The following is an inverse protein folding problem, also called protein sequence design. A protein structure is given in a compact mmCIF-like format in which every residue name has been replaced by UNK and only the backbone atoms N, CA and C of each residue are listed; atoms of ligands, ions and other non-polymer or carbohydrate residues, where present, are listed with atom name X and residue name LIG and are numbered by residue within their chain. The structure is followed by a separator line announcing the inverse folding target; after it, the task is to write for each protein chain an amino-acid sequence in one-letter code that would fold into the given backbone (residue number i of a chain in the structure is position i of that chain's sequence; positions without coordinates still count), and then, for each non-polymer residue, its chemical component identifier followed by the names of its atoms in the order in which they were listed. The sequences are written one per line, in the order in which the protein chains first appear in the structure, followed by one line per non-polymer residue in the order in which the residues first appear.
data_IF_196313721174
#
_entry.id   IF_196313721174
#
_cell.length_a   1.000
_cell.length_b   1.000
_cell.length_c   1.000
_cell.angle_alpha   90.00
_cell.angle_beta   90.00
_cell.angle_gamma   90.00
#
_symmetry.space_group_name_H-M   'P 1'
#
loop_
_entity.id
_entity.type
_entity.pdbx_description
1 polymer ?
#
# COMPACT_ATOMS: atom_id res chain seq x y z
N UNK A 1 5.61 -17.62 -7.15
CA UNK A 1 6.16 -18.17 -8.32
C UNK A 1 7.29 -16.98 -8.68
N UNK A 2 8.03 -18.16 -8.19
CA UNK A 2 9.53 -17.48 -8.67
C UNK A 2 10.10 -17.89 -10.00
N UNK A 3 10.03 -16.94 -10.39
CA UNK A 3 10.78 -16.80 -11.77
C UNK A 3 12.33 -16.56 -11.44
N UNK A 4 13.21 -17.70 -11.15
CA UNK A 4 14.49 -17.48 -10.81
C UNK A 4 14.81 -17.58 -12.39
N UNK A 5 15.80 -16.53 -13.17
CA UNK A 5 16.74 -16.32 -14.42
C UNK A 5 17.45 -17.35 -14.41
N UNK A 6 17.04 -18.56 -15.08
CA UNK A 6 18.32 -19.39 -15.70
C UNK A 6 19.02 -18.60 -16.68
N UNK A 7 20.39 -18.22 -16.45
CA UNK A 7 21.11 -18.38 -17.41
C UNK A 7 21.13 -19.61 -18.58
N UNK A 8 20.87 -19.76 -19.33
CA UNK A 8 21.59 -20.94 -20.38
C UNK A 8 23.13 -20.76 -20.50
N UNK A 9 23.53 -21.86 -20.03
CA UNK A 9 25.36 -22.06 -20.47
C UNK A 9 25.02 -23.23 -21.56
N UNK A 10 25.07 -22.82 -22.92
CA UNK A 10 25.06 -23.35 -23.81
C UNK A 10 26.29 -24.30 -23.89
N UNK A 11 26.41 -25.85 -23.80
CA UNK A 11 27.39 -26.64 -23.78
C UNK A 11 28.39 -26.56 -24.60
N UNK A 12 30.16 -26.56 -24.50
CA UNK A 12 30.97 -26.58 -25.49
C UNK A 12 32.00 -27.61 -25.17
N UNK A 13 32.31 -28.48 -25.78
CA UNK A 13 33.09 -29.75 -26.05
C UNK A 13 34.79 -29.48 -25.19
N UNK A 14 35.22 -30.56 -24.38
CA UNK A 14 36.25 -30.11 -23.92
C UNK A 14 37.81 -30.05 -24.51
N UNK A 15 37.92 -28.68 -24.79
CA UNK A 15 39.11 -28.10 -25.26
C UNK A 15 39.85 -26.98 -24.57
N UNK A 16 41.25 -27.78 -23.94
CA UNK A 16 42.23 -26.87 -23.29
C UNK A 16 41.65 -25.51 -22.50
N UNK A 17 41.79 -25.72 -21.09
CA UNK A 17 42.18 -24.47 -20.27
C UNK A 17 43.01 -23.45 -20.54
N UNK A 18 42.79 -22.78 -21.56
CA UNK A 18 43.12 -21.31 -21.06
C UNK A 18 42.74 -20.23 -20.61
N UNK A 19 43.33 -19.59 -19.27
CA UNK A 19 42.82 -18.70 -17.93
C UNK A 19 41.62 -17.81 -18.87
N UNK A 20 40.94 -17.62 -19.13
CA UNK A 20 39.87 -16.71 -19.90
C UNK A 20 39.28 -15.90 -18.76
N UNK A 21 39.62 -15.01 -18.05
CA UNK A 21 38.82 -14.00 -17.09
C UNK A 21 37.75 -13.45 -17.66
N UNK A 22 36.23 -13.73 -17.39
CA UNK A 22 35.25 -13.22 -18.35
C UNK A 22 35.21 -11.78 -18.77
N UNK A 23 35.68 -11.31 -19.57
CA UNK A 23 35.37 -10.18 -20.15
C UNK A 23 33.79 -9.96 -20.44
N UNK A 24 33.95 -9.11 -19.45
CA UNK A 24 32.54 -8.29 -19.90
C UNK A 24 32.51 -7.07 -20.02
N UNK A 25 32.00 -6.68 -21.49
CA UNK A 25 31.92 -5.29 -22.47
C UNK A 25 31.34 -4.09 -21.31
N UNK A 26 31.90 -3.15 -21.49
CA UNK A 26 31.16 -2.18 -21.16
C UNK A 26 31.14 -1.84 -18.95
N UNK A 27 32.07 -2.19 -18.16
CA UNK A 27 32.72 -1.80 -16.90
C UNK A 27 32.54 -0.34 -16.74
N UNK A 28 32.63 0.58 -17.71
CA UNK A 28 33.14 2.00 -17.75
C UNK A 28 31.76 2.88 -17.36
N UNK A 29 31.80 3.40 -16.53
CA UNK A 29 31.00 5.04 -16.11
C UNK A 29 31.54 5.95 -16.11
N UNK A 30 30.73 6.88 -17.39
CA UNK A 30 31.18 8.38 -17.13
C UNK A 30 30.86 9.13 -15.56
N UNK A 31 32.07 10.01 -15.40
CA UNK A 31 31.32 10.55 -14.18
C UNK A 31 30.27 11.76 -14.62
N UNK A 32 29.60 12.31 -13.57
CA UNK A 32 28.74 13.31 -13.72
C UNK A 32 28.76 14.66 -14.16
N UNK A 33 30.00 14.94 -13.82
CA UNK A 33 30.78 16.23 -13.68
C UNK A 33 31.80 16.40 -15.29
N UNK A 34 31.47 15.36 -15.95
CA UNK A 34 32.06 14.72 -17.40
C UNK A 34 33.73 14.19 -16.94
N UNK A 35 34.53 14.06 -17.61
CA UNK A 35 35.90 13.22 -17.99
C UNK A 35 36.03 12.38 -18.17
N UNK A 36 36.61 11.19 -17.97
CA UNK A 36 37.12 9.94 -18.68
C UNK A 36 36.49 9.17 -18.22
N UNK A 37 36.20 8.03 -19.00
CA UNK A 37 34.94 6.56 -18.10
C UNK A 37 36.16 6.13 -17.78
N UNK A 38 35.30 5.93 -15.81
CA UNK A 38 36.26 4.84 -15.22
C UNK A 38 35.45 3.25 -15.14
N UNK A 39 36.21 2.32 -14.81
CA UNK A 39 36.44 0.78 -14.74
C UNK A 39 35.40 1.12 -13.44
N UNK A 40 34.15 0.98 -12.90
CA UNK A 40 33.34 0.73 -12.07
C UNK A 40 33.82 -0.72 -11.03
N UNK A 41 34.32 -1.24 -11.76
CA UNK A 41 34.20 -3.12 -11.19
C UNK A 41 35.17 -2.62 -10.11
N UNK A 42 36.61 -2.21 -11.21
CA UNK A 42 37.75 -1.77 -10.31
C UNK A 42 37.48 -0.64 -9.19
N UNK A 43 36.73 0.17 -9.16
CA UNK A 43 36.68 0.91 -8.22
C UNK A 43 35.88 -0.01 -7.12
N UNK A 44 34.86 -0.41 -7.24
CA UNK A 44 34.10 -1.48 -6.63
C UNK A 44 34.71 -2.46 -5.38
N UNK A 45 35.83 -2.86 -6.33
CA UNK A 45 36.73 -3.53 -5.73
C UNK A 45 37.70 -3.19 -4.51
N UNK A 46 38.19 -1.55 -5.00
CA UNK A 46 38.61 -0.98 -4.10
C UNK A 46 38.22 -0.35 -2.47
N UNK A 47 37.00 -0.31 -3.22
CA UNK A 47 36.02 0.50 -1.71
C UNK A 47 35.68 -0.86 -0.93
N UNK A 48 35.42 -1.61 -1.80
CA UNK A 48 34.65 -3.36 -0.70
C UNK A 48 35.93 -3.36 0.21
N UNK A 49 37.02 -3.44 0.02
CA UNK A 49 38.23 -3.27 0.59
C UNK A 49 38.08 -2.74 2.15
N UNK A 50 38.19 -1.25 1.46
CA UNK A 50 38.03 -0.26 3.01
C UNK A 50 36.45 -0.52 3.83
N UNK A 51 35.43 -0.82 2.88
CA UNK A 51 34.21 -1.45 3.77
C UNK A 51 34.16 -2.56 4.87
N UNK A 52 35.01 -3.56 4.09
CA UNK A 52 35.09 -4.84 4.90
C UNK A 52 35.91 -4.49 6.25
N UNK A 53 36.85 -3.76 6.08
CA UNK A 53 37.95 -2.97 6.90
C UNK A 53 37.27 -2.54 8.00
N UNK A 54 35.87 -1.48 8.02
CA UNK A 54 35.23 -0.70 8.94
C UNK A 54 34.39 -1.76 9.40
N UNK A 55 33.39 -2.41 8.83
CA UNK A 55 33.08 -3.69 8.96
C UNK A 55 33.45 -4.93 9.96
N UNK A 56 34.69 -4.72 9.78
CA UNK A 56 35.41 -6.00 10.30
C UNK A 56 35.04 -7.59 9.98
N UNK A 57 34.80 -7.27 8.56
CA UNK A 57 34.25 -8.06 7.75
C UNK A 57 35.78 -9.18 6.84
N UNK A 58 35.82 -10.48 7.28
CA UNK A 58 36.76 -10.63 5.41
C UNK A 58 36.17 -10.25 4.15
N UNK A 59 36.61 -9.57 3.42
CA UNK A 59 36.64 -9.03 1.94
C UNK A 59 36.01 -10.48 1.12
N UNK A 60 36.65 -11.82 1.48
CA UNK A 60 36.17 -13.12 0.86
C UNK A 60 34.70 -13.44 1.15
N UNK A 61 34.56 -12.63 2.03
CA UNK A 61 32.93 -13.61 2.86
C UNK A 61 31.73 -12.63 2.07
N UNK A 62 31.84 -11.85 1.12
CA UNK A 62 31.67 -11.03 -0.02
C UNK A 62 31.41 -11.77 -1.45
N UNK A 63 30.10 -12.08 -1.63
CA UNK A 63 29.71 -12.64 -2.92
C UNK A 63 30.36 -12.39 -4.29
N UNK A 64 31.63 -12.43 -5.05
CA UNK A 64 31.66 -11.51 -6.23
C UNK A 64 30.48 -11.61 -7.28
N UNK A 65 29.88 -12.92 -7.44
CA UNK A 65 28.65 -12.84 -8.24
C UNK A 65 27.65 -11.25 -7.89
N UNK A 66 27.13 -11.38 -6.88
CA UNK A 66 26.48 -9.73 -6.17
C UNK A 66 26.93 -9.24 -6.09
N UNK A 67 28.29 -8.89 -6.30
CA UNK A 67 28.94 -7.66 -6.43
C UNK A 67 28.65 -7.07 -7.97
N UNK A 68 29.43 -8.17 -9.10
CA UNK A 68 29.19 -8.12 -9.84
C UNK A 68 27.57 -7.69 -10.32
N UNK A 69 26.99 -8.55 -9.77
CA UNK A 69 25.60 -7.44 -10.22
C UNK A 69 25.51 -6.21 -9.94
N UNK A 70 25.49 -5.83 -9.01
CA UNK A 70 25.74 -4.33 -8.19
C UNK A 70 26.15 -3.39 -9.23
N UNK A 71 27.37 -3.98 -9.50
CA UNK A 71 28.49 -2.75 -10.66
C UNK A 71 27.49 -2.38 -11.99
N UNK A 72 26.90 -4.20 -12.43
CA UNK A 72 25.98 -4.41 -14.14
C UNK A 72 24.82 -3.82 -13.63
N UNK A 73 24.48 -3.08 -12.81
CA UNK A 73 22.86 -2.41 -12.44
C UNK A 73 23.25 -0.82 -12.00
N UNK A 74 24.35 -0.75 -11.68
CA UNK A 74 25.14 0.57 -11.21
C UNK A 74 25.79 1.51 -12.85
N UNK A 75 26.04 0.27 -13.50
CA UNK A 75 26.81 1.01 -14.96
C UNK A 75 25.42 1.30 -15.80
N UNK A 76 24.16 0.49 -15.48
CA UNK A 76 22.67 0.89 -16.39
C UNK A 76 22.07 1.98 -15.63
N UNK A 77 22.30 1.82 -14.55
CA UNK A 77 20.94 3.52 -13.64
C UNK A 77 22.17 3.87 -12.76
N UNK A 78 23.21 4.82 -13.49
CA UNK A 78 23.89 5.28 -11.82
C UNK A 78 23.69 5.88 -11.09
N UNK A 79 22.30 6.88 -11.32
CA UNK A 79 21.78 7.91 -10.55
C UNK A 79 20.72 7.22 -10.50
N UNK A 80 20.39 6.26 -10.06
CA UNK A 80 18.99 5.30 -9.59
C UNK A 80 19.36 4.27 -9.02
N UNK A 81 20.86 3.81 -8.72
CA UNK A 81 21.53 2.72 -7.80
C UNK A 81 20.63 1.97 -6.79
N UNK A 82 20.08 0.85 -6.30
CA UNK A 82 19.65 0.31 -5.36
C UNK A 82 20.34 -1.23 -5.31
N UNK A 83 20.26 -1.57 -3.89
CA UNK A 83 20.68 -2.68 -3.43
C UNK A 83 19.42 -3.64 -3.27
N UNK A 84 19.64 -4.94 -3.38
CA UNK A 84 18.54 -6.15 -3.15
C UNK A 84 19.96 -7.19 -1.95
N UNK A 85 20.31 -6.68 -0.92
CA UNK A 85 20.92 -7.25 0.19
C UNK A 85 20.83 -8.73 0.84
N UNK A 86 19.83 -9.23 0.76
CA UNK A 86 19.71 -10.50 1.67
C UNK A 86 18.95 -11.76 0.39
N UNK A 87 19.99 -11.58 -1.07
CA UNK A 87 20.30 -12.72 -1.61
C UNK A 87 20.97 -13.91 -1.39
N UNK A 88 22.14 -13.86 -0.64
CA UNK A 88 23.20 -14.58 0.12
C UNK A 88 23.17 -14.00 1.84
N UNK A 89 23.69 -12.90 2.18
CA UNK A 89 23.91 -12.64 3.74
C UNK A 89 23.96 -11.08 3.46
N UNK A 90 22.91 -10.85 4.50
CA UNK A 90 22.91 -9.15 4.71
C UNK A 90 24.07 -8.35 5.36
N UNK A 91 24.79 -9.23 6.31
CA UNK A 91 25.89 -8.30 6.70
C UNK A 91 27.20 -9.00 6.15
N UNK A 92 27.17 -9.99 6.14
CA UNK A 92 28.64 -10.23 5.45
C UNK A 92 28.84 -10.20 4.01
N UNK A 93 27.74 -9.77 2.92
CA UNK A 93 28.32 -9.89 1.39
C UNK A 93 27.20 -8.64 1.25
N UNK A 94 25.57 -8.36 1.33
CA UNK A 94 24.91 -7.68 0.31
C UNK A 94 25.48 -6.37 0.90
N UNK A 95 25.34 -5.92 2.35
CA UNK A 95 25.28 -4.74 2.83
C UNK A 95 27.11 -4.04 2.27
N UNK A 96 28.06 -4.95 2.63
CA UNK A 96 29.63 -4.52 2.19
C UNK A 96 29.36 -4.57 0.31
N UNK A 97 28.43 -5.59 -0.52
CA UNK A 97 28.83 -4.95 -1.43
C UNK A 97 28.51 -3.81 -2.13
N UNK A 98 27.12 -3.22 -1.60
CA UNK A 98 26.02 -2.12 -1.87
C UNK A 98 27.10 -0.90 -1.50
N UNK A 99 28.03 -0.92 0.03
CA UNK A 99 28.29 0.16 0.56
C UNK A 99 29.34 0.38 -0.76
N UNK A 100 30.37 -0.38 -1.02
CA UNK A 100 31.05 -0.41 -1.71
C UNK A 100 31.14 0.15 -3.27
N UNK A 101 29.66 -0.45 -4.01
CA UNK A 101 29.35 0.11 -4.89
C UNK A 101 28.43 1.22 -4.92
N UNK A 102 28.43 2.03 -3.52
CA UNK A 102 27.31 3.07 -3.28
C UNK A 102 28.73 4.39 -3.47
N UNK A 103 29.97 3.86 -2.94
CA UNK A 103 30.52 4.82 -2.90
C UNK A 103 31.59 5.10 -3.54
N UNK A 104 32.02 4.13 -4.18
CA UNK A 104 32.32 4.16 -5.99
C UNK A 104 31.66 4.39 -7.15
N UNK A 105 30.61 4.83 -7.13
CA UNK A 105 29.84 5.96 -7.11
C UNK A 105 29.68 7.34 -6.98
N UNK A 106 29.62 7.51 -5.26
CA UNK A 106 29.82 8.89 -5.31
C UNK A 106 30.99 9.56 -5.66
N UNK A 107 31.98 8.93 -5.44
CA UNK A 107 33.44 9.47 -6.35
C UNK A 107 33.36 9.77 -7.91
N UNK A 108 32.44 8.90 -8.58
CA UNK A 108 31.96 9.67 -9.83
C UNK A 108 30.97 10.97 -9.57
N UNK A 109 29.88 10.97 -8.86
CA UNK A 109 29.40 12.43 -8.43
C UNK A 109 27.86 11.77 -8.43
N UNK A 110 27.49 10.38 -8.69
CA UNK A 110 26.46 9.70 -8.42
C UNK A 110 26.13 9.31 -6.71
N UNK A 111 24.79 9.00 -6.72
CA UNK A 111 23.91 8.81 -5.10
C UNK A 111 23.16 7.40 -5.24
N UNK A 112 23.44 6.32 -4.63
CA UNK A 112 22.64 5.43 -4.32
C UNK A 112 21.13 5.82 -3.71
N UNK A 113 20.11 5.38 -4.29
CA UNK A 113 18.28 5.58 -4.00
C UNK A 113 18.04 5.04 -2.56
N UNK A 114 18.79 3.96 -2.67
CA UNK A 114 18.11 3.18 -2.05
C UNK A 114 18.79 1.54 -1.67
N UNK A 115 18.49 0.53 -0.65
CA UNK A 115 18.43 -0.88 -0.45
C UNK A 115 16.97 -1.10 -0.17
N UNK A 116 17.08 -2.73 -0.13
CA UNK A 116 15.54 -3.57 -0.36
C UNK A 116 16.02 -4.75 0.38
N UNK A 117 15.53 -5.34 1.74
CA UNK A 117 15.14 -6.26 1.85
C UNK A 117 13.78 -7.08 1.69
N UNK A 118 14.12 -8.25 1.32
CA UNK A 118 12.65 -9.12 1.36
C UNK A 118 12.87 -10.43 1.93
N UNK A 119 13.44 -10.82 3.20
CA UNK A 119 13.31 -12.37 4.43
C UNK A 119 13.85 -11.30 5.73
N UNK A 120 13.76 -12.24 6.91
CA UNK A 120 14.32 -12.22 7.78
C UNK A 120 13.58 -10.96 8.82
N UNK A 121 14.28 -11.29 9.43
CA UNK A 121 13.59 -10.20 10.93
C UNK A 121 13.81 -8.53 10.40
N UNK A 122 13.15 -7.97 9.64
CA UNK A 122 13.02 -7.13 8.85
C UNK A 122 13.23 -5.43 9.58
N UNK A 123 12.79 -5.61 11.24
CA UNK A 123 12.81 -4.46 11.71
C UNK A 123 14.05 -4.71 12.29
N UNK A 124 14.08 -5.19 12.94
CA UNK A 124 15.86 -5.51 13.16
C UNK A 124 17.25 -5.05 12.81
N UNK A 125 17.10 -6.16 11.09
CA UNK A 125 17.65 -5.58 9.81
C UNK A 125 17.82 -4.71 9.85
N UNK A 126 16.53 -3.45 9.68
CA UNK A 126 16.76 -2.24 9.20
C UNK A 126 17.19 -1.49 10.08
N UNK A 127 17.62 -1.47 11.56
CA UNK A 127 18.08 -0.89 12.33
C UNK A 127 19.76 -1.07 12.20
N UNK A 128 20.16 -2.82 11.95
CA UNK A 128 21.56 -3.04 11.67
C UNK A 128 22.09 -1.95 10.58
N UNK A 129 21.49 -2.41 9.33
CA UNK A 129 21.69 -1.73 7.90
C UNK A 129 21.80 -0.18 8.33
N UNK A 130 20.75 0.79 9.15
CA UNK A 130 21.37 2.01 9.34
C UNK A 130 22.25 2.40 10.27
N UNK A 131 22.78 1.44 11.37
CA UNK A 131 23.66 1.61 11.83
C UNK A 131 24.97 1.48 10.74
N UNK A 132 25.30 1.10 9.94
CA UNK A 132 26.13 0.37 9.12
C UNK A 132 26.55 1.81 8.20
N UNK A 133 25.03 2.20 7.50
CA UNK A 133 25.33 3.37 6.59
C UNK A 133 25.73 4.41 7.48
N UNK A 134 25.14 4.81 8.39
CA UNK A 134 26.02 5.91 9.62
C UNK A 134 27.14 5.72 9.70
N UNK A 135 27.57 4.64 9.65
CA UNK A 135 29.29 4.18 9.92
C UNK A 135 30.00 4.49 8.50
N UNK A 136 29.33 3.89 7.97
CA UNK A 136 29.83 4.32 6.45
C UNK A 136 30.01 5.88 6.09
N UNK A 137 28.86 6.85 5.84
CA UNK A 137 28.85 8.29 6.40
C UNK A 137 29.68 8.71 6.71
N UNK A 138 29.82 8.85 7.91
CA UNK A 138 30.67 9.33 9.23
C UNK A 138 32.45 9.10 8.59
N UNK A 139 32.11 7.59 8.76
CA UNK A 139 33.59 7.14 8.48
C UNK A 139 34.45 7.70 6.91
N UNK A 140 33.89 7.44 6.21
CA UNK A 140 33.97 7.98 4.50
C UNK A 140 33.81 9.39 4.51
N UNK A 141 33.43 10.16 5.32
CA UNK A 141 32.60 11.73 4.93
C UNK A 141 32.01 11.48 3.83
N UNK A 142 31.30 11.00 3.61
CA UNK A 142 29.65 10.90 2.87
C UNK A 142 27.97 11.01 3.50
N UNK A 143 27.76 12.24 4.10
CA UNK A 143 26.81 12.68 4.66
C UNK A 143 25.73 12.15 4.40
N UNK A 144 25.51 11.97 2.75
CA UNK A 144 24.04 11.51 2.56
C UNK A 144 24.15 10.05 2.66
N UNK A 145 25.06 9.09 3.22
CA UNK A 145 25.37 7.63 3.31
C UNK A 145 24.08 7.20 4.13
N UNK A 146 23.82 7.98 6.00
CA UNK A 146 23.16 7.69 6.92
C UNK A 146 21.19 7.86 6.28
N UNK A 147 21.26 8.83 5.05
CA UNK A 147 19.90 8.85 4.53
C UNK A 147 19.60 8.05 3.79
N UNK A 148 19.83 7.05 3.24
CA UNK A 148 19.56 6.16 1.91
C UNK A 148 18.70 4.97 2.66
N UNK A 149 17.57 5.36 1.53
CA UNK A 149 16.15 4.64 2.10
C UNK A 149 15.89 2.92 2.38
N UNK A 150 15.56 2.75 3.17
CA UNK A 150 15.73 1.30 3.66
C UNK A 150 14.24 0.77 3.32
N UNK A 151 13.99 -0.28 1.72
CA UNK A 151 12.77 -0.84 1.66
C UNK A 151 12.46 -2.40 1.74
N UNK A 152 11.09 -2.46 2.71
CA UNK A 152 11.03 -4.07 2.66
C UNK A 152 10.19 -4.16 2.19
N UNK A 153 10.21 -5.57 1.54
CA UNK A 153 9.09 -6.51 0.71
C UNK A 153 8.61 -7.96 1.82
N UNK A 154 8.09 -8.82 1.26
CA UNK A 154 7.75 -9.98 1.91
C UNK A 154 6.62 -10.05 3.14
N UNK A 155 5.67 -10.64 2.42
CA UNK A 155 4.28 -11.35 3.04
C UNK A 155 3.98 -9.74 3.99
N UNK A 156 4.34 -8.85 4.18
CA UNK A 156 4.04 -7.84 4.97
C UNK A 156 2.08 -7.63 5.01
N UNK A 157 1.82 -8.04 6.75
CA UNK A 157 0.77 -7.83 6.88
C UNK A 157 0.59 -6.51 7.69
N UNK A 158 -1.02 -6.47 8.27
CA UNK A 158 -0.77 -5.65 9.17
C UNK A 158 -0.58 -5.59 10.50
N UNK A 159 -0.70 -6.49 10.69
CA UNK A 159 0.52 -7.63 12.23
C UNK A 159 1.85 -6.96 11.91
N UNK A 160 2.34 -7.10 10.94
CA UNK A 160 3.61 -7.03 10.52
C UNK A 160 4.25 -5.36 10.47
N UNK A 161 3.17 -4.18 10.21
CA UNK A 161 3.37 -3.29 10.42
C UNK A 161 3.09 -2.64 11.57
N UNK A 162 2.16 -2.89 12.44
CA UNK A 162 2.07 -3.29 13.62
C UNK A 162 3.66 -2.82 14.33
N UNK A 163 4.31 -4.45 14.39
CA UNK A 163 5.45 -4.81 15.14
C UNK A 163 6.42 -3.62 14.48
N UNK A 164 6.31 -3.45 13.23
CA UNK A 164 7.98 -2.56 12.80
C UNK A 164 7.47 -0.60 13.91
N UNK A 165 6.25 -0.88 14.01
CA UNK A 165 6.04 0.62 14.46
C UNK A 165 6.35 0.50 15.57
N UNK A 166 5.58 -0.68 16.73
CA UNK A 166 5.94 -0.60 17.92
C UNK A 166 7.97 -1.23 18.64
N UNK A 167 8.31 -1.65 17.52
CA UNK A 167 9.61 -2.40 17.65
C UNK A 167 10.64 -0.77 17.03
N UNK A 168 10.33 0.36 16.86
CA UNK A 168 11.01 1.36 15.75
C UNK A 168 12.05 0.85 15.16
N UNK A 169 11.54 0.69 13.95
CA UNK A 169 11.92 0.26 12.96
C UNK A 169 12.62 1.46 12.08
N UNK A 170 13.50 1.12 11.27
CA UNK A 170 14.47 2.21 10.70
C UNK A 170 14.11 1.82 8.72
N UNK A 171 13.10 1.29 8.58
CA UNK A 171 12.47 1.15 7.44
C UNK A 171 11.48 2.66 6.91
N UNK A 172 11.70 2.73 5.84
CA UNK A 172 11.21 4.17 5.30
C UNK A 172 10.39 3.94 4.15
N UNK A 173 10.15 2.39 3.13
CA UNK A 173 9.52 2.01 2.53
C UNK A 173 8.92 0.82 2.75
N UNK A 174 7.20 0.73 2.53
CA UNK A 174 7.66 -1.13 2.57
C UNK A 174 6.60 -1.23 1.22
N UNK A 175 6.41 -2.55 0.90
CA UNK A 175 6.14 -2.92 -0.58
C UNK A 175 5.20 -4.41 0.11
N UNK A 176 4.13 -3.92 -0.25
CA UNK A 176 3.26 -5.00 -0.10
C UNK A 176 2.46 -5.53 -1.10
N UNK A 177 2.77 -6.87 -0.97
CA UNK A 177 2.25 -7.56 -2.08
C UNK A 177 0.88 -8.35 -2.34
N UNK A 178 0.64 -9.46 -1.51
CA UNK A 178 0.10 -10.95 -1.39
C UNK A 178 -1.52 -10.30 -0.80
N UNK A 179 -1.22 -9.93 0.53
CA UNK A 179 -1.80 -9.13 1.98
C UNK A 179 -3.04 -8.31 1.11
N UNK A 180 -2.42 -7.38 0.30
CA UNK A 180 -3.26 -5.91 0.08
C UNK A 180 -3.90 -6.63 -1.54
N UNK A 181 -3.21 -7.06 -2.35
CA UNK A 181 -4.28 -7.85 -3.64
C UNK A 181 -5.38 -8.32 -3.21
N UNK A 182 -5.18 -9.32 -2.28
CA UNK A 182 -5.79 -10.75 -2.26
C UNK A 182 -6.58 -10.70 -1.35
N UNK A 183 -6.85 -10.04 -0.21
CA UNK A 183 -7.74 -9.58 1.36
C UNK A 183 -7.96 -11.00 1.89
N UNK A 184 -6.76 -11.58 1.95
CA UNK A 184 -6.70 -13.15 2.51
C UNK A 184 -7.76 -13.55 3.55
N UNK A 185 -7.91 -11.98 4.60
CA UNK A 185 -8.81 -12.16 5.69
C UNK A 185 -10.49 -12.19 5.09
N UNK A 186 -10.49 -11.59 3.98
CA UNK A 186 -12.02 -11.16 3.31
C UNK A 186 -11.76 -10.92 2.20
N UNK A 187 -11.52 -12.19 0.88
CA UNK A 187 -11.32 -11.81 -0.24
C UNK A 187 -12.20 -11.38 -1.08
N UNK A 188 -13.91 -11.19 -0.46
CA UNK A 188 -14.87 -10.57 -1.15
C UNK A 188 -15.70 -9.80 -0.25
N UNK A 189 -16.05 -8.97 -0.96
CA UNK A 189 -16.95 -7.73 -0.26
C UNK A 189 -18.72 -8.29 0.15
N UNK A 190 -18.76 -8.91 -0.51
CA UNK A 190 -20.58 -9.56 -0.73
C UNK A 190 -21.31 -8.71 -1.17
N UNK A 191 -21.16 -7.82 -2.18
CA UNK A 191 -22.18 -6.44 -2.75
C UNK A 191 -22.74 -8.00 -3.50
N UNK A 192 -24.30 -7.15 -3.45
CA UNK A 192 -25.45 -7.65 -4.17
C UNK A 192 -26.18 -6.93 -5.18
N UNK A 193 -26.35 -7.28 -6.23
CA UNK A 193 -27.61 -6.39 -7.28
C UNK A 193 -29.11 -6.89 -7.24
N UNK A 194 -30.04 -5.99 -7.18
CA UNK A 194 -31.28 -6.39 -6.70
C UNK A 194 -32.67 -5.90 -6.95
N UNK A 195 -33.56 -6.02 -7.60
CA UNK A 195 -34.25 -5.28 -8.07
C UNK A 195 -35.43 -4.71 -6.90
N UNK A 196 -35.55 -3.50 -6.89
CA UNK A 196 -36.13 -2.83 -5.71
C UNK A 196 -37.74 -2.04 -6.19
N UNK A 197 -37.66 -1.95 -7.82
CA UNK A 197 -39.02 -1.63 -7.93
C UNK A 197 -38.99 -1.95 -9.28
N UNK A 198 -40.15 -2.08 -9.97
CA UNK A 198 -40.57 -2.09 -11.48
C UNK A 198 -42.14 -1.68 -11.33
N UNK A 199 -42.03 -0.57 -12.70
CA UNK A 199 -43.01 0.02 -13.41
C UNK A 199 -44.04 0.72 -12.24
N UNK A 200 -43.35 1.62 -10.87
CA UNK A 200 -43.32 2.26 -10.07
C UNK A 200 -44.18 1.26 -8.84
N UNK A 201 -43.93 -0.14 -8.90
CA UNK A 201 -44.19 -1.17 -7.93
C UNK A 201 -43.25 -1.55 -6.80
N UNK A 202 -43.02 -1.25 -5.60
CA UNK A 202 -41.79 -1.66 -4.96
C UNK A 202 -41.83 -3.01 -4.90
N UNK A 203 -40.69 -3.53 -4.82
CA UNK A 203 -40.22 -5.60 -4.87
C UNK A 203 -39.97 -5.06 -3.75
N UNK A 204 -40.17 -6.17 -2.91
CA UNK A 204 -39.28 -7.29 -1.57
C UNK A 204 -39.16 -8.37 -2.14
N UNK A 205 -37.84 -8.94 -1.53
CA UNK A 205 -37.22 -10.77 -1.75
C UNK A 205 -37.52 -10.77 -0.35
N UNK A 206 -38.29 -11.76 -0.27
CA UNK A 206 -38.39 -12.61 0.83
C UNK A 206 -37.59 -13.84 1.37
N UNK A 207 -37.11 -13.79 2.20
CA UNK A 207 -36.45 -15.16 2.84
C UNK A 207 -36.23 -15.47 3.92
N UNK A 208 -36.12 -16.26 4.38
CA UNK A 208 -36.27 -17.24 5.87
C UNK A 208 -35.29 -16.64 6.93
N UNK A 209 -34.16 -16.24 6.37
CA UNK A 209 -32.87 -15.33 7.15
C UNK A 209 -33.27 -13.72 6.85
N UNK A 210 -33.73 -13.36 7.95
CA UNK A 210 -34.23 -11.91 8.30
C UNK A 210 -33.46 -10.85 7.62
N UNK A 211 -32.62 -11.16 7.97
CA UNK A 211 -30.73 -10.05 7.11
C UNK A 211 -30.53 -10.02 5.96
N UNK A 212 -31.47 -11.26 5.22
CA UNK A 212 -31.02 -11.62 3.70
C UNK A 212 -32.14 -10.62 2.87
N UNK A 213 -33.20 -9.75 4.20
CA UNK A 213 -34.46 -9.33 3.12
C UNK A 213 -33.98 -8.23 2.45
N UNK A 214 -34.66 -7.72 1.10
CA UNK A 214 -33.89 -6.40 0.76
C UNK A 214 -34.91 -5.45 1.22
N UNK A 215 -34.42 -4.40 1.23
CA UNK A 215 -35.48 -3.11 1.41
C UNK A 215 -35.80 -2.23 0.13
N UNK A 216 -37.56 -2.26 -0.03
CA UNK A 216 -37.58 -2.15 -1.07
C UNK A 216 -37.98 -0.45 -1.15
N UNK A 217 -38.82 -0.38 -2.89
CA UNK A 217 -38.59 1.01 -3.15
C UNK A 217 -37.10 2.03 -3.93
N UNK A 218 -37.56 2.57 -4.78
CA UNK A 218 -36.52 3.69 -4.98
C UNK A 218 -36.19 4.50 -3.68
N UNK A 219 -35.21 4.62 -3.64
CA UNK A 219 -34.21 5.19 -2.16
C UNK A 219 -32.83 6.29 -2.70
N UNK A 220 -33.24 7.21 -1.63
CA UNK A 220 -32.10 8.42 -1.79
C UNK A 220 -31.22 7.94 -0.28
N UNK A 221 -30.23 8.25 -0.02
CA UNK A 221 -29.65 8.25 1.22
C UNK A 221 -28.48 9.52 1.55
N UNK A 222 -28.93 9.69 2.85
CA UNK A 222 -28.46 11.16 2.94
C UNK A 222 -27.20 10.65 4.92
N UNK A 223 -25.76 10.98 4.62
CA UNK A 223 -25.29 10.88 5.71
C UNK A 223 -25.43 12.28 6.66
N UNK A 224 -25.60 11.95 8.20
CA UNK A 224 -26.07 12.61 8.61
C UNK A 224 -25.13 12.76 9.35
N UNK A 225 -24.47 13.98 9.84
CA UNK A 225 -23.21 14.48 10.74
C UNK A 225 -23.86 15.27 12.05
N UNK A 226 -22.57 15.74 13.03
CA UNK A 226 -23.03 16.29 14.30
C UNK A 226 -22.20 17.69 13.89
N UNK A 227 -22.39 18.40 15.04
CA UNK A 227 -21.32 19.33 15.70
C UNK A 227 -20.01 19.67 15.43
N UNK A 228 -19.11 18.51 15.03
CA UNK A 228 -18.44 18.40 15.28
C UNK A 228 -17.49 18.58 13.81
N UNK A 229 -18.72 17.74 12.40
CA UNK A 229 -18.41 17.59 11.07
C UNK A 229 -18.13 15.74 11.44
N UNK A 230 -18.67 15.07 12.75
CA UNK A 230 -18.18 13.73 12.33
C UNK A 230 -19.65 12.66 11.67
N UNK A 231 -19.83 12.28 10.78
CA UNK A 231 -21.14 11.38 10.42
C UNK A 231 -20.84 10.46 11.51
N UNK A 232 -22.20 10.09 12.11
CA UNK A 232 -22.94 9.65 13.03
C UNK A 232 -23.79 8.46 12.17
N UNK A 233 -24.61 8.39 11.30
CA UNK A 233 -25.72 8.18 10.84
C UNK A 233 -25.62 7.97 8.99
N UNK A 234 -26.28 7.08 8.64
CA UNK A 234 -26.64 6.96 7.01
C UNK A 234 -28.04 6.74 6.83
N UNK A 235 -28.84 7.40 6.84
CA UNK A 235 -30.55 7.11 6.25
C UNK A 235 -31.21 7.11 4.95
N UNK A 236 -31.71 6.29 4.79
CA UNK A 236 -31.96 5.91 3.56
C UNK A 236 -33.56 6.30 3.46
N UNK A 237 -34.22 6.96 3.04
CA UNK A 237 -35.13 7.51 2.38
C UNK A 237 -35.98 7.18 1.09
N UNK A 238 -37.26 7.15 0.97
CA UNK A 238 -37.99 7.32 -0.32
C UNK A 238 -37.78 8.15 -1.10
N UNK A 239 -37.81 7.77 -2.56
CA UNK A 239 -37.29 9.12 -3.89
C UNK A 239 -38.17 10.02 -3.65
N UNK A 240 -38.98 9.85 -3.14
CA UNK A 240 -40.36 10.88 -3.21
C UNK A 240 -41.01 11.43 -1.85
N UNK A 241 -39.82 11.82 -0.70
CA UNK A 241 -39.85 12.15 0.48
C UNK A 241 -39.02 13.18 0.10
N UNK A 242 -39.37 14.25 1.10
CA UNK A 242 -38.50 15.77 0.86
C UNK A 242 -37.60 15.42 1.67
N UNK A 243 -36.33 15.77 1.11
CA UNK A 243 -34.62 15.81 1.94
C UNK A 243 -35.29 16.66 2.86
N UNK A 244 -34.09 15.88 3.73
CA UNK A 244 -33.90 16.07 5.35
C UNK A 244 -33.07 17.17 5.69
N UNK A 245 -33.08 17.72 6.11
CA UNK A 245 -32.61 19.15 6.09
C UNK A 245 -31.81 19.74 7.74
N UNK A 246 -30.40 20.52 7.75
CA UNK A 246 -29.86 20.50 8.79
C UNK A 246 -30.97 21.11 9.81
N UNK A 247 -30.28 21.04 11.00
CA UNK A 247 -31.60 21.32 12.01
C UNK A 247 -32.63 20.72 12.35
N UNK A 248 -33.18 19.97 11.53
CA UNK A 248 -34.50 19.43 11.32
C UNK A 248 -34.44 17.95 12.31
N UNK A 249 -35.57 18.21 13.68
CA UNK A 249 -35.64 16.70 14.13
C UNK A 249 -36.00 15.99 13.23
N UNK A 250 -35.41 14.79 12.76
CA UNK A 250 -35.58 13.70 12.36
C UNK A 250 -36.28 12.05 13.20
N UNK A 251 -37.50 11.68 12.81
CA UNK A 251 -37.50 10.59 13.40
C UNK A 251 -37.48 9.23 12.64
N UNK A 252 -36.35 8.30 13.01
CA UNK A 252 -35.69 6.92 12.22
C UNK A 252 -35.68 5.86 13.02
N UNK A 253 -35.46 5.01 12.30
CA UNK A 253 -34.71 3.91 12.90
C UNK A 253 -34.26 2.91 12.46
N UNK A 254 -33.42 2.46 13.59
CA UNK A 254 -31.99 2.08 13.25
C UNK A 254 -31.91 0.58 12.67
N UNK A 255 -31.49 0.06 11.87
CA UNK A 255 -31.72 -1.46 11.21
C UNK A 255 -30.81 -1.98 12.09
N UNK A 256 -31.81 -3.24 11.93
CA UNK A 256 -30.66 -4.27 12.95
C UNK A 256 -30.88 -4.55 14.68
N UNK A 257 -31.69 -3.26 15.02
CA UNK A 257 -32.27 -2.90 16.00
C UNK A 257 -33.81 -2.94 16.25
N UNK A 258 -34.86 -3.73 17.34
CA UNK A 258 -35.86 -4.21 16.87
C UNK A 258 -36.96 -3.16 18.29
N UNK A 259 -37.45 -2.42 17.12
CA UNK A 259 -38.71 -1.98 17.14
C UNK A 259 -38.69 -0.10 18.21
N UNK A 260 -36.99 0.41 18.07
CA UNK A 260 -36.78 1.43 18.54
C UNK A 260 -36.95 2.36 17.95
N UNK A 261 -37.90 3.93 18.04
CA UNK A 261 -37.55 4.66 16.67
C UNK A 261 -36.73 5.56 17.84
N UNK A 262 -35.75 6.15 17.22
CA UNK A 262 -34.66 7.27 17.59
C UNK A 262 -35.21 8.95 17.23
N UNK A 263 -34.62 9.82 17.61
CA UNK A 263 -34.99 10.76 17.59
C UNK A 263 -33.36 11.91 17.39
N UNK A 264 -33.27 12.31 16.06
CA UNK A 264 -31.69 13.20 15.96
C UNK A 264 -32.23 14.08 15.36
N UNK A 265 -31.12 15.06 15.48
CA UNK A 265 -31.30 16.46 14.71
C UNK A 265 -29.77 16.66 14.27
N UNK A 266 -29.48 16.57 13.01
CA UNK A 266 -28.41 16.47 12.41
C UNK A 266 -27.70 18.08 11.97
N UNK A 267 -26.26 18.21 12.45
CA UNK A 267 -26.12 19.33 11.98
C UNK A 267 -25.89 19.96 10.65
N UNK A 268 -25.30 18.67 9.65
CA UNK A 268 -24.93 18.60 8.27
C UNK A 268 -25.84 17.36 7.87
N UNK A 269 -26.55 17.70 6.36
CA UNK A 269 -27.02 16.31 5.82
C UNK A 269 -26.56 16.29 4.07
N UNK A 270 -25.88 15.50 4.36
CA UNK A 270 -25.05 15.30 2.86
C UNK A 270 -25.88 13.99 2.10
N UNK A 271 -26.57 14.73 0.71
CA UNK A 271 -26.95 13.23 -0.23
C UNK A 271 -25.47 12.48 -0.50
N UNK A 272 -25.54 11.13 -0.94
CA UNK A 272 -24.96 10.37 -1.00
C UNK A 272 -24.66 10.07 -2.10
N UNK A 273 -25.77 9.64 -3.19
CA UNK A 273 -26.34 8.99 -4.50
C UNK A 273 -25.82 10.54 -5.36
N UNK A 274 -25.05 10.81 -6.46
CA UNK A 274 -25.07 11.33 -7.73
C UNK A 274 -25.36 10.76 -8.87
N UNK A 275 -26.23 11.25 -9.52
CA UNK A 275 -26.14 10.87 -11.09
C UNK A 275 -25.26 11.27 -12.34
N UNK A 276 -23.84 9.81 -12.35
CA UNK A 276 -23.03 10.01 -13.28
C UNK A 276 -23.45 9.58 -14.69
N UNK A 277 -25.02 9.14 -14.95
CA UNK A 277 -25.12 8.36 -15.93
C UNK A 277 -26.78 8.27 -16.13
N UNK A 278 -27.53 9.27 -17.29
CA UNK A 278 -28.78 8.84 -17.31
C UNK A 278 -29.23 9.34 -18.83
N UNK A 279 -30.08 8.11 -19.10
CA UNK A 279 -30.90 8.24 -20.98
C UNK A 279 -30.03 8.32 -21.55
N UNK A 280 -28.49 7.16 -21.61
CA UNK A 280 -27.38 6.08 -22.41
C UNK A 280 -26.59 7.84 -22.07
N UNK A 281 -26.31 8.34 -21.32
CA UNK A 281 -25.11 9.55 -21.88
C UNK A 281 -25.30 9.76 -19.90
N UNK A 282 -23.63 10.35 -20.04
CA UNK A 282 -22.68 10.62 -18.90
C UNK A 282 -23.24 12.05 -18.33
N UNK A 283 -23.22 12.26 -17.35
CA UNK A 283 -24.18 13.66 -17.14
C UNK A 283 -23.14 14.88 -16.54
N UNK A 284 -21.93 13.96 -15.92
CA UNK A 284 -21.58 15.10 -15.12
C UNK A 284 -19.63 13.94 -15.20
N UNK A 285 -18.30 14.97 -15.86
CA UNK A 285 -16.91 14.24 -15.49
C UNK A 285 -16.52 13.61 -14.46
N UNK A 286 -16.17 12.51 -14.08
CA UNK A 286 -15.87 11.50 -13.61
C UNK A 286 -14.32 12.07 -12.71
N UNK A 287 -14.75 12.14 -11.53
CA UNK A 287 -13.42 12.49 -10.32
C UNK A 287 -12.24 11.62 -10.68
N UNK A 288 -10.78 13.00 -10.73
CA UNK A 288 -9.71 12.69 -11.07
C UNK A 288 -9.26 11.33 -10.20
N UNK A 289 -7.85 10.65 -10.31
CA UNK A 289 -7.60 9.80 -9.14
C UNK A 289 -7.26 10.84 -7.83
N UNK A 290 -6.46 11.95 -7.92
CA UNK A 290 -5.92 13.13 -6.77
C UNK A 290 -7.65 13.42 -6.49
N UNK A 291 -8.15 13.23 -6.63
CA UNK A 291 -10.03 14.31 -6.12
C UNK A 291 -10.32 13.02 -4.92
N UNK A 292 -10.45 11.71 -5.40
CA UNK A 292 -10.86 10.48 -5.03
C UNK A 292 -10.17 10.76 -3.85
N UNK A 293 -8.65 10.33 -4.05
CA UNK A 293 -7.81 9.88 -3.33
C UNK A 293 -7.97 11.13 -1.66
N UNK A 294 -7.72 12.03 -2.58
CA UNK A 294 -8.20 13.64 -1.12
C UNK A 294 -9.56 13.66 -0.28
N UNK A 295 -10.43 12.91 -1.31
CA UNK A 295 -11.82 12.11 -1.14
C UNK A 295 -11.66 11.70 0.22
N UNK A 296 -10.93 10.60 0.16
CA UNK A 296 -10.90 9.19 0.85
C UNK A 296 -10.65 9.04 2.45
N UNK A 297 -8.99 10.71 1.93
CA UNK A 297 -8.20 11.14 3.19
C UNK A 297 -9.04 11.72 4.33
N UNK A 298 -9.85 13.03 3.58
CA UNK A 298 -10.72 13.59 4.41
C UNK A 298 -11.61 12.87 4.89
N UNK A 299 -12.33 11.94 4.18
CA UNK A 299 -13.64 11.19 4.80
C UNK A 299 -13.22 10.48 6.33
N UNK A 300 -12.06 9.74 5.83
CA UNK A 300 -11.64 9.22 6.94
C UNK A 300 -11.11 9.73 8.15
N UNK A 301 -10.84 11.09 7.89
CA UNK A 301 -9.96 12.35 9.32
C UNK A 301 -11.62 12.27 9.51
N UNK A 302 -12.63 12.09 9.04
CA UNK A 302 -13.70 12.81 9.59
C UNK A 302 -14.87 11.97 10.39
N UNK A 303 -14.28 10.68 10.28
CA UNK A 303 -14.64 9.49 10.68
C UNK A 303 -14.28 9.58 12.35
N UNK A 304 -15.57 9.00 13.25
CA UNK A 304 -15.10 8.68 14.36
C UNK A 304 -14.20 7.61 15.15
N UNK A 305 -13.45 7.85 15.34
CA UNK A 305 -12.47 7.01 16.10
C UNK A 305 -13.06 5.71 16.41
N UNK A 306 -14.38 5.64 16.70
CA UNK A 306 -14.63 4.49 17.79
C UNK A 306 -15.31 3.46 15.87
N UNK A 307 -15.51 3.94 14.71
CA UNK A 307 -15.61 3.55 13.89
C UNK A 307 -14.53 3.11 12.54
N UNK A 308 -13.53 3.61 12.86
CA UNK A 308 -12.20 3.56 12.16
C UNK A 308 -11.27 2.52 12.83
N UNK A 309 -11.37 2.01 14.03
CA UNK A 309 -10.38 0.89 14.92
C UNK A 309 -10.48 -0.44 14.06
N UNK A 310 -9.35 -1.06 13.55
CA UNK A 310 -9.28 -2.08 13.01
C UNK A 310 -9.46 -3.25 14.00
N UNK A 311 -9.94 -3.66 15.35
CA UNK A 311 -10.14 -4.06 16.51
C UNK A 311 -11.09 -3.98 17.01
N UNK A 312 -12.36 -4.58 16.72
CA UNK A 312 -14.03 -4.33 17.67
C UNK A 312 -14.36 -2.52 17.30
N UNK A 313 -14.38 -2.46 15.97
CA UNK A 313 -14.76 -1.59 15.44
C UNK A 313 -16.62 -1.36 15.83
N UNK A 314 -17.07 -0.36 16.54
CA UNK A 314 -18.49 0.22 16.70
C UNK A 314 -19.18 0.22 15.31
N UNK A 315 -20.67 -0.92 15.46
CA UNK A 315 -21.26 -0.26 14.11
C UNK A 315 -21.37 0.36 13.54
N UNK A 316 -21.25 0.78 12.50
CA UNK A 316 -21.89 2.68 11.85
C UNK A 316 -23.43 2.39 11.63
N UNK A 317 -24.24 3.33 12.27
CA UNK A 317 -25.80 3.22 12.38
C UNK A 317 -25.78 3.90 10.64
N UNK A 318 -26.78 2.68 10.31
CA UNK A 318 -27.93 2.76 9.22
C UNK A 318 -29.38 2.63 9.34
N UNK A 319 -29.80 4.03 9.08
CA UNK A 319 -31.38 3.89 9.84
C UNK A 319 -32.16 4.32 8.54
N UNK A 320 -33.45 3.98 8.63
CA UNK A 320 -34.50 4.28 7.79
C UNK A 320 -35.85 5.56 8.16
N UNK A 321 -36.38 6.06 7.27
CA UNK A 321 -37.03 7.02 7.66
C UNK A 321 -38.52 6.10 8.06
N UNK A 322 -39.80 6.39 8.82
CA UNK A 322 -40.93 6.18 9.17
C UNK A 322 -41.65 5.89 7.82
N UNK A 323 -41.99 6.54 7.00
CA UNK A 323 -42.36 5.96 5.45
C UNK A 323 -41.70 4.86 4.88
N UNK A 324 -40.26 5.10 4.91
CA UNK A 324 -39.57 3.45 4.41
C UNK A 324 -40.00 2.45 5.14
N UNK A 325 -39.88 2.58 6.51
CA UNK A 325 -40.18 1.29 7.52
C UNK A 325 -41.86 0.81 6.94
N UNK A 326 -42.56 1.99 7.03
CA UNK A 326 -43.82 1.11 7.14
C UNK A 326 -44.13 1.00 5.27
N UNK A 327 -43.91 0.92 4.19
CA UNK A 327 -43.64 0.35 3.32
C UNK A 327 -42.57 -0.98 3.63
N UNK A 328 -42.06 -1.16 3.85
CA UNK A 328 -41.36 -2.16 4.14
C UNK A 328 -42.46 -3.41 4.79
N UNK A 329 -43.11 -2.75 6.29
CA UNK A 329 -43.33 -3.61 6.86
C UNK A 329 -44.71 -3.43 6.36
N UNK A 330 -45.80 -3.06 5.35
CA UNK A 330 -46.74 -3.27 4.71
C UNK A 330 -46.82 -4.59 3.50
N UNK A 331 -45.29 -4.58 3.38
CA UNK A 331 -45.12 -5.23 1.96
C UNK A 331 -44.55 -6.70 2.64
N UNK A 332 -43.97 -6.66 3.52
CA UNK A 332 -43.74 -7.90 4.23
C UNK A 332 -45.26 -8.70 4.79
N UNK A 333 -46.42 -7.89 5.54
CA UNK A 333 -47.10 -8.50 5.63
C UNK A 333 -48.19 -8.95 4.50
N UNK A 334 -48.02 -8.58 3.61
CA UNK A 334 -49.00 -8.58 2.51
C UNK A 334 -48.01 -9.92 1.86
N UNK A 335 -47.61 -10.43 1.94
CA UNK A 335 -46.61 -11.15 1.87
C UNK A 335 -46.47 -12.92 2.46
N UNK A 336 -47.09 -12.48 4.03
CA UNK A 336 -47.22 -13.51 4.55
C UNK A 336 -49.09 -13.97 4.33
#
# INVERSE_FOLDING_TARGET
MEMGMRCSAHGLAPGTVEDTKPVFPGQEVLPQGGGEPVDLLALAVSWLQRVCELLQTPPERANQGELAAFVSYAITFPGNFQGLLDTYCVRRSGLPNFCAVALALQQLGYRAIGVRLDSGDLAKQSKEIRGVLRACGAHFQVPWFESIPIAVSNDISEQSLEEFSREGSEIDVIGIGTNLVTCPLQPSLGCVYKLVEVNGSPCLKLTEDEEKMTIPGTKMIYRLSDAAGHPFMDLMALEEEPSPRAGQELVVRVLGQLGETSKVVPTTVEPLHRTYFRDGQVCEPLPSLTEVRTHAQVSLSLLNPAHRRLHDPQPYPVAVTERLHQLLTTLQQASQ
#
